data_IF_130498526619
#
_entry.id   IF_130498526619
#
_cell.length_a   1.000
_cell.length_b   1.000
_cell.length_c   1.000
_cell.angle_alpha   90.00
_cell.angle_beta   90.00
_cell.angle_gamma   90.00
#
_symmetry.space_group_name_H-M   'P 1'
#
loop_
_entity.id
_entity.type
_entity.pdbx_description
1 polymer ?
#
# COMPACT_ATOMS: atom_id res chain seq x y z
N UNK A 1 43.96 27.79 -23.07
CA UNK A 1 44.80 28.12 -21.96
C UNK A 1 44.44 27.22 -21.02
N UNK A 2 45.73 26.33 -19.92
CA UNK A 2 46.23 26.34 -18.95
C UNK A 2 45.59 26.84 -17.57
N UNK A 3 45.04 25.98 -16.54
CA UNK A 3 45.41 26.45 -15.59
C UNK A 3 44.58 25.31 -14.38
N UNK A 4 45.83 23.92 -14.00
CA UNK A 4 45.21 23.14 -12.97
C UNK A 4 45.72 24.25 -11.85
N UNK A 5 44.86 23.70 -10.42
CA UNK A 5 45.80 24.13 -9.56
C UNK A 5 45.13 22.62 -8.43
N UNK A 6 46.50 22.14 -8.20
CA UNK A 6 46.48 20.83 -7.70
C UNK A 6 46.94 21.58 -5.90
N UNK A 7 46.88 21.09 -4.57
CA UNK A 7 46.90 20.68 -3.18
C UNK A 7 46.02 20.90 -2.34
N UNK A 8 46.02 19.99 -0.98
CA UNK A 8 47.49 19.01 -0.01
C UNK A 8 46.49 18.52 0.84
N UNK A 9 46.87 17.40 0.64
CA UNK A 9 46.72 16.26 2.40
C UNK A 9 46.86 16.85 3.29
N UNK A 10 46.76 16.63 4.64
CA UNK A 10 47.04 16.59 5.95
C UNK A 10 46.52 15.41 6.45
N UNK A 11 46.82 14.64 6.65
CA UNK A 11 46.76 13.59 7.85
C UNK A 11 47.11 14.27 9.41
N UNK A 12 46.38 13.83 10.27
CA UNK A 12 46.97 13.97 11.58
C UNK A 12 46.26 12.54 12.03
N UNK A 13 47.32 11.73 12.65
CA UNK A 13 46.60 10.46 13.71
C UNK A 13 47.40 10.64 14.89
N UNK A 14 47.17 10.59 16.24
CA UNK A 14 47.29 10.51 17.25
C UNK A 14 46.65 9.45 18.16
N UNK A 15 47.79 8.64 18.61
CA UNK A 15 47.39 7.44 19.06
C UNK A 15 47.22 7.31 20.79
N UNK A 16 46.57 6.54 21.25
CA UNK A 16 46.64 5.17 22.22
C UNK A 16 47.12 5.72 23.95
N UNK A 17 46.64 4.60 24.22
CA UNK A 17 47.21 4.26 25.82
C UNK A 17 45.95 4.78 27.03
N UNK A 18 45.02 3.83 27.59
CA UNK A 18 45.84 2.40 28.21
C UNK A 18 45.27 1.89 29.86
N UNK A 19 45.16 0.98 29.99
CA UNK A 19 45.05 0.60 31.35
C UNK A 19 43.53 0.65 31.86
N UNK A 20 43.02 -0.23 32.91
CA UNK A 20 43.68 -1.97 32.84
C UNK A 20 42.53 -2.05 34.37
N UNK A 21 42.09 -3.85 34.53
CA UNK A 21 42.13 -4.50 35.40
C UNK A 21 40.81 -4.23 36.28
N UNK A 22 40.52 -5.42 36.59
CA UNK A 22 40.52 -6.27 38.14
C UNK A 22 38.95 -5.52 38.98
N UNK A 23 38.31 -6.53 39.56
CA UNK A 23 37.80 -7.97 39.89
C UNK A 23 36.77 -7.82 40.92
N UNK A 24 36.46 -9.24 40.62
CA UNK A 24 35.65 -9.65 42.25
C UNK A 24 33.98 -9.29 42.54
N UNK A 25 33.67 -10.71 42.47
CA UNK A 25 32.71 -11.38 42.99
C UNK A 25 32.97 -11.92 44.51
N UNK A 26 32.13 -11.46 45.41
CA UNK A 26 31.50 -13.02 45.99
C UNK A 26 30.58 -13.47 45.84
N UNK A 27 29.95 -14.37 46.08
CA UNK A 27 28.65 -15.47 46.52
C UNK A 27 28.32 -15.32 47.71
N UNK A 28 27.36 -15.48 48.38
CA UNK A 28 26.88 -16.73 49.26
C UNK A 28 25.27 -16.37 49.17
N UNK A 29 24.44 -17.58 49.12
CA UNK A 29 24.10 -18.71 49.94
C UNK A 29 23.06 -18.62 50.47
N UNK A 30 21.78 -19.20 50.20
CA UNK A 30 21.16 -19.84 51.32
C UNK A 30 19.94 -19.23 52.12
N UNK A 31 18.79 -19.36 52.27
CA UNK A 31 18.00 -20.43 53.20
C UNK A 31 16.86 -19.77 52.28
N UNK A 32 16.50 -21.94 52.02
CA UNK A 32 15.24 -22.19 51.99
C UNK A 32 14.01 -21.83 53.30
N UNK A 33 13.03 -21.68 52.93
CA UNK A 33 12.21 -21.48 53.97
C UNK A 33 10.42 -21.99 53.76
N UNK A 34 10.15 -23.53 53.58
CA UNK A 34 8.61 -23.90 53.21
C UNK A 34 7.71 -23.15 54.19
N UNK A 35 6.69 -22.65 53.66
CA UNK A 35 5.32 -22.74 54.11
C UNK A 35 4.07 -23.08 53.17
N UNK A 36 3.59 -23.96 54.02
CA UNK A 36 2.66 -25.04 53.08
C UNK A 36 1.22 -24.00 52.59
N UNK A 37 0.38 -24.53 51.85
CA UNK A 37 -0.46 -24.22 51.17
C UNK A 37 -1.78 -24.34 51.92
N UNK A 38 -2.26 -23.30 51.46
CA UNK A 38 -4.16 -23.13 51.60
C UNK A 38 -4.83 -23.23 50.21
N UNK A 39 -5.39 -23.73 50.00
CA UNK A 39 -5.84 -24.13 48.44
C UNK A 39 -7.22 -22.95 48.68
N UNK A 40 -7.16 -21.90 48.02
CA UNK A 40 -8.57 -21.13 47.80
C UNK A 40 -9.04 -21.28 46.58
N UNK A 41 -10.58 -22.07 45.54
CA UNK A 41 -10.97 -22.09 44.27
C UNK A 41 -11.38 -20.67 44.56
N UNK A 42 -10.52 -19.24 44.06
CA UNK A 42 -11.33 -18.58 43.35
C UNK A 42 -11.80 -18.62 41.69
N UNK A 43 -13.33 -18.55 41.84
CA UNK A 43 -14.18 -19.02 40.51
C UNK A 43 -13.64 -17.56 40.15
N UNK A 44 -12.74 -17.32 38.89
CA UNK A 44 -12.98 -16.35 37.91
C UNK A 44 -13.83 -15.92 37.18
N UNK A 45 -15.08 -15.82 37.41
CA UNK A 45 -15.71 -15.26 36.65
C UNK A 45 -15.00 -14.29 35.37
N UNK A 46 -14.61 -14.92 34.16
CA UNK A 46 -14.47 -13.96 33.22
C UNK A 46 -15.23 -12.97 32.83
N UNK A 47 -15.90 -11.97 32.74
CA UNK A 47 -16.74 -10.82 32.13
C UNK A 47 -16.33 -11.03 31.13
N UNK A 48 -16.56 -11.45 29.84
CA UNK A 48 -16.37 -11.04 28.48
C UNK A 48 -16.59 -9.42 28.25
N UNK A 49 -15.63 -8.51 28.54
CA UNK A 49 -15.96 -6.93 28.35
C UNK A 49 -16.19 -6.86 26.89
N UNK A 50 -16.68 -7.04 26.11
CA UNK A 50 -17.56 -6.32 24.75
C UNK A 50 -17.16 -5.22 24.81
N UNK A 51 -15.91 -4.70 24.38
CA UNK A 51 -16.05 -3.46 23.76
C UNK A 51 -16.86 -2.68 23.12
N UNK A 52 -17.21 -2.01 23.29
CA UNK A 52 -18.46 -1.17 22.91
C UNK A 52 -17.94 -0.23 21.88
N UNK A 53 -17.75 -0.06 20.37
CA UNK A 53 -17.66 0.39 19.76
C UNK A 53 -18.27 1.40 19.70
N UNK A 54 -17.18 3.09 19.69
CA UNK A 54 -18.08 4.05 20.12
C UNK A 54 -18.97 4.65 18.77
N UNK A 55 -20.46 4.77 19.05
CA UNK A 55 -21.23 4.99 18.29
C UNK A 55 -21.41 6.03 17.51
N UNK A 56 -20.28 6.88 17.65
CA UNK A 56 -19.93 7.89 17.03
C UNK A 56 -18.43 8.11 16.64
N UNK A 57 -17.79 8.03 15.51
CA UNK A 57 -16.57 8.15 15.02
C UNK A 57 -16.25 9.35 14.70
N UNK A 58 -17.20 10.14 14.24
CA UNK A 58 -16.88 11.82 13.59
C UNK A 58 -18.74 12.32 14.18
N UNK A 59 -18.22 13.31 14.34
CA UNK A 59 -19.47 14.61 14.36
C UNK A 59 -20.67 14.36 13.12
N UNK A 60 -21.80 14.70 13.43
CA UNK A 60 -22.34 15.23 11.72
C UNK A 60 -21.97 15.54 10.79
N UNK A 61 -22.11 15.14 9.87
CA UNK A 61 -21.27 15.88 8.63
C UNK A 61 -22.05 15.31 7.12
N UNK A 62 -22.35 16.47 6.47
CA UNK A 62 -22.76 16.49 5.09
C UNK A 62 -22.11 16.84 4.10
N UNK A 63 -21.42 16.51 3.38
CA UNK A 63 -20.98 17.03 2.10
C UNK A 63 -21.54 17.44 1.00
N UNK A 64 -21.51 19.09 0.69
CA UNK A 64 -22.06 19.10 -0.58
C UNK A 64 -21.80 18.51 -1.70
N UNK A 65 -20.62 18.09 -2.01
CA UNK A 65 -20.05 17.41 -3.00
C UNK A 65 -20.66 16.08 -2.54
N UNK A 66 -20.25 15.02 -1.89
CA UNK A 66 -20.14 13.82 -1.59
C UNK A 66 -21.66 13.32 -1.55
N UNK A 67 -22.18 14.02 -0.86
CA UNK A 67 -24.01 13.79 -0.77
C UNK A 67 -24.89 12.99 -2.47
N UNK A 68 -24.09 13.42 -2.88
CA UNK A 68 -24.73 13.03 -4.38
C UNK A 68 -23.90 12.28 -5.13
N UNK A 69 -24.50 10.99 -5.22
CA UNK A 69 -23.91 9.68 -5.40
C UNK A 69 -23.02 9.32 -6.87
N UNK A 70 -23.27 10.29 -7.62
CA UNK A 70 -22.97 10.77 -8.61
C UNK A 70 -21.35 11.10 -8.57
N UNK A 71 -21.06 11.43 -7.35
CA UNK A 71 -19.01 12.00 -7.02
C UNK A 71 -18.67 10.61 -6.67
N UNK A 72 -19.07 9.42 -6.54
CA UNK A 72 -18.49 8.45 -6.52
C UNK A 72 -18.04 7.55 -7.65
N UNK A 73 -17.13 6.85 -7.81
CA UNK A 73 -16.30 6.14 -9.17
C UNK A 73 -17.37 4.44 -8.31
N UNK A 74 -16.93 4.72 -6.98
CA UNK A 74 -17.41 3.10 -6.89
C UNK A 74 -18.37 3.61 -5.54
N UNK A 75 -19.74 2.46 -5.44
CA UNK A 75 -20.64 2.77 -3.82
C UNK A 75 -21.15 1.80 -3.68
N UNK A 76 -20.82 1.08 -3.02
CA UNK A 76 -22.06 -0.24 -2.59
C UNK A 76 -23.67 -0.31 -2.69
N UNK A 77 -24.26 0.99 -3.02
CA UNK A 77 -25.71 1.12 -3.04
C UNK A 77 -26.03 1.40 -4.62
N UNK A 78 -24.92 1.50 -5.59
CA UNK A 78 -25.02 1.27 -7.02
C UNK A 78 -24.27 0.60 -7.92
N UNK A 79 -24.78 0.57 -9.11
CA UNK A 79 -24.44 -0.91 -10.47
C UNK A 79 -23.37 0.29 -10.96
N UNK A 80 -21.79 -0.40 -10.18
CA UNK A 80 -20.31 0.34 -10.92
C UNK A 80 -19.56 -0.52 -11.53
N UNK A 81 -18.48 0.12 -12.05
CA UNK A 81 -17.27 -0.64 -12.05
C UNK A 81 -16.66 -1.91 -11.27
N UNK A 82 -16.82 -1.46 -10.01
CA UNK A 82 -16.30 -2.17 -8.75
C UNK A 82 -17.44 -3.71 -8.97
N UNK A 83 -18.19 -3.82 -9.37
CA UNK A 83 -19.03 -4.68 -9.40
C UNK A 83 -18.60 -5.37 -10.55
N UNK A 84 -18.24 -5.27 -11.54
CA UNK A 84 -17.61 -5.87 -12.66
C UNK A 84 -16.56 -7.13 -12.81
N UNK A 85 -17.14 -8.34 -13.72
CA UNK A 85 -15.94 -9.37 -13.68
C UNK A 85 -14.65 -9.28 -13.25
N UNK A 86 -13.59 -9.52 -12.41
CA UNK A 86 -12.87 -9.15 -12.21
C UNK A 86 -11.97 -10.73 -11.71
N UNK A 87 -12.73 -11.74 -12.63
CA UNK A 87 -11.77 -13.28 -13.02
C UNK A 87 -10.51 -13.46 -13.51
N UNK A 88 -9.62 -14.22 -12.81
CA UNK A 88 -8.44 -14.06 -13.62
C UNK A 88 -8.41 -15.63 -14.22
N UNK A 89 -7.70 -15.84 -15.54
CA UNK A 89 -7.05 -16.92 -15.90
C UNK A 89 -5.06 -16.71 -15.04
N UNK A 90 -5.27 -18.27 -14.71
CA UNK A 90 -4.16 -18.64 -14.18
C UNK A 90 -3.17 -19.55 -15.09
N UNK A 91 -2.29 -18.97 -15.87
CA UNK A 91 -1.37 -19.18 -16.77
C UNK A 91 -0.05 -20.38 -16.03
N UNK A 92 0.35 -22.04 -15.89
CA UNK A 92 1.07 -22.35 -15.22
C UNK A 92 2.12 -22.34 -16.09
N UNK A 93 3.66 -23.00 -15.97
CA UNK A 93 4.24 -23.56 -16.49
C UNK A 93 4.73 -24.35 -17.99
N UNK A 94 3.44 -25.53 -17.92
CA UNK A 94 2.85 -26.43 -18.59
C UNK A 94 1.68 -26.20 -19.84
N UNK A 95 1.62 -24.79 -19.44
CA UNK A 95 0.08 -24.58 -20.51
C UNK A 95 -0.67 -25.03 -19.81
N UNK A 96 -1.46 -25.15 -19.25
CA UNK A 96 -2.48 -25.64 -18.47
C UNK A 96 -3.40 -24.34 -17.68
N UNK A 97 -4.46 -23.93 -18.01
CA UNK A 97 -4.79 -22.64 -17.62
C UNK A 97 -5.75 -23.21 -16.74
N UNK A 98 -6.43 -22.54 -15.48
CA UNK A 98 -7.17 -22.56 -14.31
C UNK A 98 -7.71 -21.35 -14.19
N UNK A 99 -8.95 -20.68 -13.78
CA UNK A 99 -9.84 -19.82 -13.84
C UNK A 99 -10.10 -19.32 -12.66
N UNK A 100 -10.12 -18.15 -11.52
CA UNK A 100 -10.54 -17.89 -10.42
C UNK A 100 -11.35 -17.22 -10.86
N UNK A 101 -12.46 -17.27 -9.76
CA UNK A 101 -13.47 -16.09 -9.66
C UNK A 101 -13.79 -15.96 -8.34
N UNK A 102 -13.64 -14.14 -8.54
CA UNK A 102 -14.29 -13.30 -7.60
C UNK A 102 -15.67 -12.53 -7.57
N UNK A 103 -16.06 -13.18 -6.93
CA UNK A 103 -17.82 -12.29 -6.16
C UNK A 103 -17.70 -11.60 -6.04
N UNK A 104 -18.03 -10.36 -6.39
CA UNK A 104 -18.54 -9.14 -5.48
C UNK A 104 -19.64 -9.72 -4.05
N UNK A 105 -19.10 -9.71 -2.58
CA UNK A 105 -20.06 -9.58 -1.21
C UNK A 105 -20.75 -8.59 -0.84
N UNK A 106 -22.02 -8.38 -1.39
CA UNK A 106 -22.81 -6.90 -0.41
C UNK A 106 -22.94 -7.13 0.55
N UNK A 107 -22.41 -7.79 1.14
CA UNK A 107 -22.86 -7.95 2.69
C UNK A 107 -21.71 -8.21 3.49
N UNK A 108 -20.15 -7.71 2.88
CA UNK A 108 -18.86 -7.50 3.79
C UNK A 108 -19.17 -6.95 4.78
N UNK A 109 -18.25 -7.52 5.89
CA UNK A 109 -18.49 -7.11 7.18
C UNK A 109 -17.61 -5.99 7.33
N UNK A 110 -16.97 -5.53 6.21
CA UNK A 110 -15.99 -4.29 6.31
C UNK A 110 -15.86 -3.64 5.31
N UNK A 111 -15.16 -2.61 5.20
CA UNK A 111 -15.45 -0.90 3.96
C UNK A 111 -13.94 -1.14 3.61
N UNK A 112 -13.69 -1.11 2.35
CA UNK A 112 -12.53 -0.46 1.34
C UNK A 112 -13.27 1.13 0.99
N UNK A 113 -11.98 2.06 1.06
CA UNK A 113 -11.97 3.12 0.72
C UNK A 113 -10.76 3.59 -0.07
N UNK A 114 -10.96 3.91 -1.34
CA UNK A 114 -10.20 4.04 -2.33
C UNK A 114 -10.01 5.22 -3.06
N UNK A 115 -8.59 5.83 -2.90
CA UNK A 115 -8.00 6.89 -3.97
C UNK A 115 -7.07 6.55 -5.36
N UNK A 116 -7.72 6.52 -6.07
CA UNK A 116 -7.21 6.37 -7.68
C UNK A 116 -5.99 6.85 -7.63
N UNK A 117 -5.07 6.67 -8.94
CA UNK A 117 -3.73 7.37 -9.22
C UNK A 117 -4.23 8.52 -10.14
N UNK A 118 -3.15 9.22 -11.04
CA UNK A 118 -3.68 10.14 -11.98
C UNK A 118 -4.02 9.82 -13.41
N UNK A 119 -5.47 9.50 -13.64
CA UNK A 119 -6.00 8.86 -14.71
C UNK A 119 -6.33 9.63 -15.36
N UNK A 120 -7.14 11.19 -14.97
CA UNK A 120 -7.74 11.61 -15.93
C UNK A 120 -6.99 12.53 -17.25
N UNK A 121 -8.14 12.13 -18.27
CA UNK A 121 -7.63 12.84 -19.36
C UNK A 121 -8.41 14.02 -19.91
N UNK A 122 -8.36 14.91 -18.65
CA UNK A 122 -9.26 16.59 -18.47
C UNK A 122 -7.61 17.34 -19.18
N UNK A 123 -8.58 18.15 -19.89
CA UNK A 123 -7.24 19.00 -20.48
C UNK A 123 -6.97 20.03 -19.86
N UNK A 124 -7.37 20.07 -18.60
CA UNK A 124 -7.14 21.04 -17.00
C UNK A 124 -6.21 20.71 -16.24
N UNK A 125 -6.16 21.48 -15.36
CA UNK A 125 -4.90 21.16 -14.39
C UNK A 125 -5.48 20.08 -13.04
N UNK A 126 -6.88 19.98 -12.71
CA UNK A 126 -7.09 19.39 -11.88
C UNK A 126 -8.67 18.45 -13.10
N UNK A 127 -8.76 16.99 -12.95
CA UNK A 127 -9.98 16.73 -12.94
C UNK A 127 -11.55 17.73 -12.99
N UNK A 128 -12.79 17.29 -13.39
CA UNK A 128 -13.66 17.43 -12.81
C UNK A 128 -14.34 16.27 -12.01
N UNK A 129 -15.64 16.42 -11.53
CA UNK A 129 -16.50 15.29 -10.75
C UNK A 129 -17.11 14.62 -11.44
N UNK A 130 -16.92 14.08 -12.80
CA UNK A 130 -17.03 13.12 -13.60
C UNK A 130 -16.19 12.07 -14.06
N UNK A 131 -16.44 10.94 -13.20
CA UNK A 131 -15.21 9.77 -13.54
C UNK A 131 -15.22 9.46 -15.12
N UNK A 132 -14.14 9.29 -15.63
CA UNK A 132 -13.91 8.70 -16.82
C UNK A 132 -12.81 7.64 -17.31
N UNK A 133 -12.09 7.61 -17.13
CA UNK A 133 -10.81 6.81 -16.95
C UNK A 133 -10.36 6.25 -15.64
N UNK A 134 -11.07 7.01 -15.01
CA UNK A 134 -10.58 6.40 -13.12
C UNK A 134 -11.35 5.25 -12.88
N UNK A 135 -12.63 5.04 -13.79
CA UNK A 135 -13.52 4.28 -13.44
C UNK A 135 -12.59 2.44 -13.92
N UNK A 136 -12.37 2.76 -15.14
CA UNK A 136 -10.49 1.70 -15.61
C UNK A 136 -9.91 1.53 -14.72
N UNK A 137 -9.19 2.41 -14.08
CA UNK A 137 -8.39 2.44 -13.37
C UNK A 137 -8.72 1.47 -11.43
N UNK A 138 -10.34 1.98 -11.32
CA UNK A 138 -10.50 1.62 -9.99
C UNK A 138 -10.69 0.20 -10.14
N UNK A 139 -11.56 -0.03 -11.83
CA UNK A 139 -11.38 -1.66 -11.90
C UNK A 139 -10.17 -2.59 -12.00
N UNK A 140 -9.11 -2.25 -12.31
CA UNK A 140 -7.78 -2.89 -12.60
C UNK A 140 -7.52 -2.90 -10.72
N UNK A 141 -7.84 -1.95 -10.04
CA UNK A 141 -7.03 -1.99 -9.06
C UNK A 141 -7.86 -2.56 -7.46
N UNK A 142 -9.16 -1.94 -7.56
CA UNK A 142 -9.66 -1.83 -6.50
C UNK A 142 -11.08 -2.77 -6.34
N UNK A 143 -11.77 -2.99 -7.43
CA UNK A 143 -12.32 -3.90 -8.07
C UNK A 143 -12.30 -5.14 -7.14
N UNK A 144 -11.53 -6.07 -7.88
CA UNK A 144 -11.15 -7.61 -6.93
C UNK A 144 -11.90 -7.48 -5.49
N UNK A 145 -11.12 -6.48 -4.72
CA UNK A 145 -11.52 -6.19 -3.35
C UNK A 145 -13.09 -6.17 -2.47
N UNK A 146 -13.85 -5.93 -4.08
CA UNK A 146 -15.26 -5.99 -3.51
C UNK A 146 -15.94 -7.49 -3.67
N UNK A 147 -14.83 -8.96 -3.47
CA UNK A 147 -14.90 -9.80 -2.80
C UNK A 147 -14.93 -10.04 -1.11
N UNK A 148 -14.52 -8.71 -0.63
CA UNK A 148 -14.28 -8.74 0.80
C UNK A 148 -14.60 -8.00 1.31
N UNK A 149 -14.87 -6.52 0.63
CA UNK A 149 -15.19 -5.14 1.67
C UNK A 149 -16.50 -4.71 0.75
N UNK A 150 -17.41 -4.03 1.26
CA UNK A 150 -18.10 -2.90 0.64
C UNK A 150 -17.15 -1.75 -0.24
N UNK A 151 -17.09 -1.40 -1.41
CA UNK A 151 -16.09 -0.55 -2.18
C UNK A 151 -16.75 1.27 -1.82
N UNK A 152 -15.96 2.05 -1.37
CA UNK A 152 -16.34 3.37 -1.71
C UNK A 152 -14.84 4.31 -2.62
N UNK A 153 -15.46 4.46 -3.47
CA UNK A 153 -14.35 5.19 -4.70
C UNK A 153 -14.52 6.82 -4.52
N UNK A 154 -14.75 7.86 -4.20
CA UNK A 154 -14.91 9.22 -3.94
C UNK A 154 -14.10 9.39 -5.75
N UNK A 155 -15.11 10.29 -6.19
CA UNK A 155 -14.42 10.81 -7.62
C UNK A 155 -13.88 12.01 -7.22
N UNK A 156 -12.59 12.40 -7.42
CA UNK A 156 -12.28 13.52 -6.76
C UNK A 156 -10.98 14.73 -7.85
N UNK A 157 -11.02 16.00 -7.50
CA UNK A 157 -10.53 16.53 -8.40
C UNK A 157 -9.17 16.17 -8.66
N UNK A 158 -8.66 15.29 -8.79
CA UNK A 158 -7.52 14.80 -8.99
C UNK A 158 -6.74 15.42 -10.24
N UNK A 159 -5.02 16.22 -9.83
CA UNK A 159 -4.20 16.27 -10.87
C UNK A 159 -3.97 15.85 -12.21
N UNK A 160 -4.82 15.97 -13.45
CA UNK A 160 -4.59 15.09 -14.16
C UNK A 160 -3.92 14.88 -15.23
N UNK A 161 -3.43 13.87 -16.54
CA UNK A 161 -2.15 13.39 -17.16
C UNK A 161 -1.93 14.91 -17.92
N UNK A 162 -2.80 15.66 -18.47
CA UNK A 162 -2.26 17.30 -19.21
C UNK A 162 -1.77 18.08 -17.91
N UNK A 163 -2.16 18.36 -16.55
CA UNK A 163 -1.56 18.58 -15.65
C UNK A 163 -0.61 18.31 -15.06
N UNK A 164 -0.25 17.07 -15.07
CA UNK A 164 0.90 16.34 -14.31
C UNK A 164 2.30 16.44 -16.04
N UNK A 165 2.30 16.11 -16.70
CA UNK A 165 2.93 16.39 -18.12
C UNK A 165 3.47 17.83 -18.55
N UNK A 166 2.58 18.40 -18.37
CA UNK A 166 2.50 19.80 -19.06
C UNK A 166 2.61 20.86 -18.12
N UNK A 167 4.40 21.30 -17.99
CA UNK A 167 4.44 22.35 -17.22
C UNK A 167 4.04 23.55 -17.44
N UNK A 168 3.88 24.03 -18.55
CA UNK A 168 3.35 25.12 -18.89
C UNK A 168 2.13 25.62 -19.16
N UNK A 169 0.90 24.44 -18.79
CA UNK A 169 -0.26 24.31 -18.58
C UNK A 169 -0.58 25.85 -17.22
N UNK A 170 -1.77 26.79 -17.95
CA UNK A 170 -1.96 27.93 -17.25
C UNK A 170 -3.07 27.39 -16.01
N UNK A 171 -2.94 28.12 -15.11
CA UNK A 171 -3.20 27.82 -13.57
C UNK A 171 -2.36 27.88 -12.06
N UNK A 172 -2.86 27.93 -11.23
CA UNK A 172 -2.42 27.90 -9.73
C UNK A 172 -1.79 26.57 -9.33
N UNK A 173 -0.70 26.18 -9.87
CA UNK A 173 -0.27 24.73 -9.67
C UNK A 173 -0.60 24.26 -8.28
N UNK A 174 -0.11 25.32 -7.33
CA UNK A 174 -0.11 25.06 -5.72
C UNK A 174 -1.69 24.99 -5.37
N UNK A 175 -2.71 25.45 -5.66
CA UNK A 175 -4.02 25.17 -5.62
C UNK A 175 -4.63 24.10 -6.23
N UNK A 176 -3.67 23.43 -7.39
CA UNK A 176 -3.78 22.31 -8.53
C UNK A 176 -3.49 20.95 -7.56
N UNK A 177 -2.69 21.42 -6.71
CA UNK A 177 -2.22 19.45 -5.69
C UNK A 177 -2.60 19.70 -4.37
N UNK A 178 -3.67 21.10 -3.87
CA UNK A 178 -4.09 21.02 -2.82
C UNK A 178 -5.87 20.39 -2.85
N UNK A 179 -5.99 20.86 -3.79
CA UNK A 179 -7.73 20.76 -4.33
C UNK A 179 -8.16 19.08 -4.31
N UNK A 180 -7.05 18.01 -4.52
CA UNK A 180 -7.64 16.52 -4.52
C UNK A 180 -7.57 15.71 -2.80
N UNK A 181 -6.59 16.96 -2.10
CA UNK A 181 -6.88 16.61 -0.55
C UNK A 181 -7.85 17.36 -0.02
N UNK A 182 -8.30 18.21 -0.07
CA UNK A 182 -9.54 18.68 0.08
C UNK A 182 -11.02 17.96 -0.29
N UNK A 183 -11.34 17.46 -1.48
CA UNK A 183 -11.93 16.42 -1.92
C UNK A 183 -11.79 15.27 -1.33
N UNK A 184 -10.62 14.36 -1.37
CA UNK A 184 -10.72 13.35 -0.43
C UNK A 184 -11.08 13.46 1.01
N UNK A 185 -10.53 14.33 1.86
CA UNK A 185 -10.96 14.41 3.22
C UNK A 185 -12.62 14.75 3.30
N UNK A 186 -13.21 15.60 2.20
CA UNK A 186 -14.90 15.84 2.77
C UNK A 186 -15.36 14.40 2.31
N UNK A 187 -14.81 13.61 1.43
CA UNK A 187 -15.63 12.39 1.02
C UNK A 187 -15.22 11.73 1.92
N UNK A 188 -14.35 11.43 3.07
CA UNK A 188 -13.67 10.95 3.78
C UNK A 188 -14.49 11.40 4.89
N UNK A 189 -15.13 12.21 5.41
CA UNK A 189 -15.65 12.84 6.71
C UNK A 189 -17.40 12.64 6.50
N UNK A 190 -17.58 12.57 4.83
CA UNK A 190 -19.39 12.16 4.62
C UNK A 190 -19.69 10.81 4.80
N UNK A 191 -18.12 10.12 4.33
CA UNK A 191 -18.33 8.61 4.52
C UNK A 191 -18.25 7.95 5.84
N UNK A 192 -17.56 8.62 7.04
CA UNK A 192 -17.67 8.27 8.19
C UNK A 192 -18.85 8.25 8.54
N UNK A 193 -19.38 9.83 8.64
CA UNK A 193 -20.65 9.88 9.39
C UNK A 193 -21.95 9.24 8.89
N UNK A 194 -22.18 8.76 7.45
CA UNK A 194 -23.55 8.26 6.96
C UNK A 194 -23.47 6.94 6.44
N UNK A 195 -22.19 6.31 6.37
CA UNK A 195 -22.04 5.09 5.14
C UNK A 195 -21.27 3.91 6.06
N UNK A 196 -20.21 4.46 7.30
CA UNK A 196 -19.20 3.44 7.63
C UNK A 196 -19.97 2.62 8.77
N UNK A 197 -20.86 3.81 9.59
CA UNK A 197 -21.54 2.74 10.85
C UNK A 197 -20.46 2.15 11.74
N UNK A 198 -19.55 2.46 12.41
CA UNK A 198 -18.01 1.61 13.10
C UNK A 198 -17.67 0.55 12.24
N UNK A 199 -17.50 0.25 10.90
CA UNK A 199 -16.90 -0.87 10.46
C UNK A 199 -15.93 -0.63 10.44
N UNK A 200 -15.04 -1.83 10.27
CA UNK A 200 -13.84 -1.31 10.16
C UNK A 200 -13.42 -1.10 8.56
N UNK A 201 -12.21 -0.66 8.67
CA UNK A 201 -11.99 -0.08 6.95
C UNK A 201 -10.66 -0.20 6.41
N UNK A 202 -10.58 -0.60 5.38
CA UNK A 202 -8.93 -0.58 5.00
C UNK A 202 -8.96 0.66 3.45
N UNK A 203 -8.16 1.13 3.77
CA UNK A 203 -7.89 2.26 3.02
C UNK A 203 -6.97 1.89 1.69
N UNK A 204 -7.05 1.78 0.36
CA UNK A 204 -6.66 1.36 -0.75
C UNK A 204 -6.15 2.75 -1.84
N UNK A 205 -4.57 2.66 -2.20
CA UNK A 205 -4.61 3.80 -3.07
C UNK A 205 -3.30 3.63 -3.70
N UNK A 206 -2.88 4.20 -4.79
CA UNK A 206 -2.29 4.09 -5.94
C UNK A 206 -1.85 5.45 -6.01
N UNK A 207 -0.40 5.63 -5.86
CA UNK A 207 0.22 6.98 -6.78
C UNK A 207 0.08 8.27 -6.59
N UNK A 208 -0.80 9.30 -6.62
CA UNK A 208 -1.24 10.42 -6.51
C UNK A 208 -2.22 10.37 -5.38
N UNK A 209 -3.04 9.15 -5.24
CA UNK A 209 -3.94 8.30 -4.37
C UNK A 209 -3.28 8.70 -3.46
N UNK A 210 -1.87 7.62 -2.91
CA UNK A 210 -1.02 7.42 -2.06
C UNK A 210 -0.47 8.45 -1.29
N UNK A 211 -0.57 9.59 -1.88
CA UNK A 211 -0.22 11.10 -1.45
C UNK A 211 -1.31 11.55 -0.98
N UNK A 212 -2.66 11.55 -1.27
CA UNK A 212 -3.40 12.08 -0.50
C UNK A 212 -3.89 11.25 0.51
N UNK A 213 -4.09 9.90 0.53
CA UNK A 213 -4.52 9.09 1.65
C UNK A 213 -3.31 8.88 2.76
N UNK A 214 -1.80 9.12 2.22
CA UNK A 214 -0.95 9.24 3.26
C UNK A 214 -1.67 10.49 3.89
N UNK A 215 -1.57 11.76 3.37
CA UNK A 215 -1.44 12.44 4.27
C UNK A 215 -2.80 12.88 5.07
N UNK A 216 -4.33 11.81 4.52
CA UNK A 216 -5.55 12.08 5.28
C UNK A 216 -4.93 11.02 6.95
N UNK A 217 -3.93 9.97 6.46
CA UNK A 217 -3.78 9.26 7.58
C UNK A 217 -3.23 9.89 8.55
N UNK A 218 -1.81 11.09 8.00
CA UNK A 218 -1.08 11.64 8.90
C UNK A 218 -1.79 12.64 9.62
N UNK A 219 -2.75 13.28 8.86
CA UNK A 219 -3.22 14.57 9.50
C UNK A 219 -4.45 14.62 9.91
N UNK A 220 -5.24 13.02 9.98
CA UNK A 220 -6.81 13.16 10.42
C UNK A 220 -6.58 11.70 11.44
N UNK A 221 -6.32 10.54 10.78
CA UNK A 221 -6.42 9.23 11.38
C UNK A 221 -5.15 8.88 12.42
N UNK A 222 -4.54 9.05 12.01
CA UNK A 222 -2.96 8.64 12.98
C UNK A 222 -3.14 9.61 14.34
N UNK A 223 -3.72 10.59 14.46
CA UNK A 223 -3.83 11.37 15.75
C UNK A 223 -5.19 11.28 16.46
N UNK A 224 -5.95 10.57 15.37
CA UNK A 224 -7.16 10.42 16.42
C UNK A 224 -7.55 8.77 16.94
N UNK A 225 -7.69 8.19 17.98
CA UNK A 225 -7.29 6.97 18.40
C UNK A 225 -8.82 6.55 17.70
N UNK A 226 -9.91 7.26 18.00
CA UNK A 226 -11.26 6.75 17.28
C UNK A 226 -11.71 6.31 15.86
N UNK A 227 -10.61 6.82 14.94
CA UNK A 227 -10.56 6.63 13.72
C UNK A 227 -9.32 5.37 13.29
N UNK A 228 -8.40 5.38 14.16
CA UNK A 228 -7.40 4.33 14.51
C UNK A 228 -8.08 3.21 14.57
N UNK A 229 -9.17 2.92 16.00
CA UNK A 229 -9.59 1.75 15.92
C UNK A 229 -10.28 1.13 15.06
N UNK A 230 -10.89 2.12 14.18
CA UNK A 230 -11.86 1.55 12.59
C UNK A 230 -10.76 0.78 11.81
N UNK A 231 -9.73 1.33 11.86
CA UNK A 231 -8.74 1.38 10.70
C UNK A 231 -7.87 -0.12 11.10
N UNK A 232 -8.00 -0.51 9.74
CA UNK A 232 -7.74 -2.83 9.41
C UNK A 232 -6.42 -2.58 8.95
N UNK A 233 -6.65 -2.31 8.04
CA UNK A 233 -5.14 -1.53 7.40
C UNK A 233 -5.30 -0.40 6.10
N UNK A 234 -3.65 0.22 5.70
CA UNK A 234 -4.08 0.76 4.77
C UNK A 234 -2.72 0.42 3.29
N UNK A 235 -3.72 -0.04 2.30
CA UNK A 235 -2.21 -0.41 1.03
C UNK A 235 -2.24 1.15 0.22
N UNK A 236 -0.88 1.27 0.77
CA UNK A 236 -0.12 2.44 0.42
C UNK A 236 0.70 2.38 -1.39
N UNK A 237 0.44 1.76 -2.00
CA UNK A 237 1.34 1.64 -3.34
C UNK A 237 1.87 3.16 -4.26
N UNK A 238 2.75 2.96 -5.33
CA UNK A 238 3.80 3.81 -5.96
C UNK A 238 3.80 5.05 -4.91
N UNK A 239 3.74 5.14 -3.99
CA UNK A 239 4.13 6.50 -3.24
C UNK A 239 5.10 6.20 -2.14
N UNK A 240 4.99 7.27 -0.83
CA UNK A 240 5.93 7.32 -0.28
C UNK A 240 5.40 7.35 1.25
N UNK A 241 5.49 6.58 1.83
CA UNK A 241 5.67 5.89 3.63
C UNK A 241 6.43 6.45 4.61
N UNK A 242 7.33 7.33 4.65
CA UNK A 242 8.81 8.01 5.26
C UNK A 242 8.20 7.31 6.58
N UNK A 243 9.27 6.63 7.03
CA UNK A 243 9.62 6.17 8.20
C UNK A 243 11.11 6.14 8.43
N UNK A 244 11.49 5.99 9.62
CA UNK A 244 12.82 6.56 10.51
C UNK A 244 13.95 4.93 9.94
N UNK A 245 14.92 5.25 9.61
CA UNK A 245 15.87 3.90 9.08
C UNK A 245 15.88 3.19 10.33
N UNK A 246 15.82 1.34 9.60
CA UNK A 246 15.62 0.59 10.28
C UNK A 246 14.42 0.54 11.51
N UNK A 247 13.27 1.35 11.20
CA UNK A 247 11.77 1.27 12.25
C UNK A 247 11.26 0.88 10.88
N UNK A 248 9.69 0.72 11.94
CA UNK A 248 8.35 0.63 11.14
C UNK A 248 7.19 1.83 11.53
N UNK A 249 7.97 2.68 12.38
CA UNK A 249 6.89 3.67 12.75
C UNK A 249 7.71 4.78 13.13
N UNK A 250 7.65 6.40 12.99
CA UNK A 250 7.91 7.58 13.88
C UNK A 250 8.32 8.66 12.93
N UNK A 251 7.80 8.96 11.95
CA UNK A 251 8.07 9.77 11.11
C UNK A 251 6.86 10.50 10.09
N UNK A 252 6.42 9.45 8.92
CA UNK A 252 5.59 9.98 8.28
C UNK A 252 3.76 10.04 9.58
N UNK A 253 3.94 8.36 10.25
CA UNK A 253 2.89 8.20 11.34
C UNK A 253 3.69 8.19 12.81
N UNK A 254 2.90 8.39 13.63
CA UNK A 254 3.28 8.52 15.24
C UNK A 254 2.50 6.61 15.83
N UNK A 255 1.60 6.34 15.06
CA UNK A 255 0.76 5.27 16.11
C UNK A 255 0.50 4.20 14.94
N UNK A 256 0.39 3.96 13.62
CA UNK A 256 0.39 3.39 12.81
C UNK A 256 1.63 2.93 12.49
N UNK A 257 1.87 1.95 12.57
CA UNK A 257 3.05 0.94 12.19
C UNK A 257 2.93 0.49 10.53
N UNK A 258 4.35 0.00 9.83
CA UNK A 258 4.19 -1.26 8.98
C UNK A 258 3.86 -2.62 8.90
N UNK A 259 3.03 -2.63 8.30
CA UNK A 259 2.94 -4.21 8.60
C UNK A 259 3.88 -4.94 8.08
N UNK A 260 3.93 -5.81 9.44
CA UNK A 260 5.17 -7.24 9.16
C UNK A 260 4.55 -8.47 9.88
N UNK A 261 3.29 -8.51 9.76
CA UNK A 261 2.44 -9.93 9.38
C UNK A 261 1.10 -9.89 8.65
N UNK A 262 0.75 -11.18 8.55
CA UNK A 262 -0.34 -11.46 7.55
C UNK A 262 -1.61 -11.09 8.57
N UNK A 263 -1.69 -11.38 9.21
CA UNK A 263 -2.78 -10.97 10.74
C UNK A 263 -2.68 -9.90 11.24
N UNK A 264 -1.80 -9.05 11.11
CA UNK A 264 -1.58 -7.69 11.99
C UNK A 264 -2.70 -6.41 11.27
N UNK A 265 -3.20 -5.79 11.84
CA UNK A 265 -4.16 -4.94 11.57
C UNK A 265 -3.62 -3.36 12.76
N UNK A 266 -4.32 -2.83 12.11
CA UNK A 266 -3.92 -0.63 12.62
C UNK A 266 -2.45 -0.70 11.79
N UNK A 267 -2.15 -1.39 10.81
CA UNK A 267 -0.97 -1.03 9.97
C UNK A 267 -0.90 -0.70 8.58
N UNK A 268 0.53 -0.23 8.21
CA UNK A 268 0.58 0.35 6.43
C UNK A 268 0.93 -1.08 5.82
N UNK A 269 0.53 -1.13 4.84
CA UNK A 269 1.40 -2.01 3.62
C UNK A 269 1.60 -1.09 2.78
N UNK A 270 3.17 -0.96 1.98
CA UNK A 270 3.47 -0.04 1.33
C UNK A 270 4.87 0.10 0.41
N UNK A 271 4.81 0.11 -0.96
CA UNK A 271 5.97 0.13 -1.74
C UNK A 271 6.15 0.54 -3.36
N UNK A 272 7.01 0.99 -3.59
CA UNK A 272 7.16 1.63 -4.95
C UNK A 272 8.25 0.02 -5.72
N UNK A 273 7.81 -0.38 -6.95
CA UNK A 273 8.10 -1.33 -7.44
C UNK A 273 9.41 -1.26 -8.40
N UNK A 274 10.28 -1.91 -8.59
CA UNK A 274 10.99 -1.49 -9.58
C UNK A 274 11.88 -3.34 -9.91
N UNK A 275 12.17 -3.37 -11.20
CA UNK A 275 12.73 -4.92 -11.57
C UNK A 275 14.58 -5.09 -10.57
N UNK A 276 14.82 -6.11 -10.37
CA UNK A 276 16.06 -6.42 -10.36
C UNK A 276 17.14 -6.37 -11.36
N UNK A 277 17.04 -6.52 -12.69
CA UNK A 277 17.46 -6.30 -13.81
C UNK A 277 17.59 -4.18 -14.10
N UNK A 278 16.38 -3.62 -13.50
CA UNK A 278 16.61 -2.17 -13.75
C UNK A 278 16.19 -1.80 -12.55
N UNK A 279 17.18 -1.43 -11.64
CA UNK A 279 17.07 -0.58 -9.98
C UNK A 279 17.07 0.66 -10.24
N UNK A 280 16.44 1.96 -9.32
CA UNK A 280 15.97 2.64 -8.98
C UNK A 280 17.20 3.58 -9.70
N UNK A 281 17.08 4.55 -10.58
CA UNK A 281 18.52 5.25 -10.86
C UNK A 281 18.44 6.47 -9.82
N UNK A 282 20.06 7.56 -9.85
CA UNK A 282 19.64 8.36 -8.80
C UNK A 282 18.63 9.36 -9.28
N UNK A 283 18.12 9.46 -10.07
CA UNK A 283 16.92 10.68 -10.04
C UNK A 283 15.50 10.29 -10.70
N UNK A 284 15.50 8.58 -9.63
CA UNK A 284 14.29 7.92 -9.82
C UNK A 284 13.23 8.26 -8.77
N UNK A 285 11.91 8.79 -9.26
CA UNK A 285 10.72 9.78 -8.51
C UNK A 285 10.19 8.64 -7.24
N UNK A 286 10.41 7.42 -7.16
CA UNK A 286 9.96 6.67 -5.90
C UNK A 286 10.65 5.89 -5.44
N UNK A 287 10.56 5.40 -4.11
CA UNK A 287 11.76 4.46 -3.00
C UNK A 287 12.59 6.00 -2.67
N UNK A 288 12.13 7.02 -2.18
CA UNK A 288 12.64 7.66 -1.41
C UNK A 288 11.29 8.62 -0.14
N UNK A 289 11.72 8.99 0.87
CA UNK A 289 11.01 9.14 1.69
C UNK A 289 10.00 10.39 1.53
N UNK A 290 10.91 11.59 0.36
CA UNK A 290 9.99 12.61 0.10
C UNK A 290 9.66 12.75 -1.03
N UNK A 291 8.85 11.60 -1.55
CA UNK A 291 8.30 10.89 -2.71
C UNK A 291 8.66 11.97 -3.95
N UNK A 292 7.68 12.15 -5.16
CA UNK A 292 8.87 12.40 -6.46
C UNK A 292 8.95 13.90 -6.46
N UNK A 293 10.31 13.84 -6.93
CA UNK A 293 11.60 15.09 -6.30
C UNK A 293 11.35 15.75 -5.42
N UNK A 294 11.10 15.33 -3.88
CA UNK A 294 11.67 16.22 -3.18
C UNK A 294 12.33 15.87 -2.37
N UNK A 295 13.30 16.38 -1.47
CA UNK A 295 14.28 15.75 -0.33
C UNK A 295 13.96 14.56 -0.06
N UNK A 296 14.64 14.02 0.39
CA UNK A 296 14.37 13.01 1.47
C UNK A 296 14.91 13.81 3.09
N UNK A 297 14.39 13.78 3.95
CA UNK A 297 14.76 13.99 5.28
C UNK A 297 16.01 13.18 5.56
N UNK A 298 16.83 13.93 6.43
CA UNK A 298 18.02 12.62 6.94
C UNK A 298 17.78 11.43 8.16
N UNK A 299 18.32 10.71 7.78
CA UNK A 299 17.69 9.54 8.65
C UNK A 299 16.23 8.83 8.29
N UNK A 300 16.00 9.15 7.38
CA UNK A 300 14.46 8.68 6.83
C UNK A 300 14.60 7.63 6.00
N UNK A 301 13.97 6.99 5.31
CA UNK A 301 13.99 5.76 4.51
C UNK A 301 12.16 5.74 4.04
N UNK A 302 12.01 5.50 2.81
CA UNK A 302 10.61 4.76 2.38
C UNK A 302 10.15 3.63 3.14
N UNK A 303 9.02 3.38 3.39
CA UNK A 303 8.50 2.23 4.18
C UNK A 303 8.99 1.38 2.61
N UNK A 304 8.93 -0.07 2.91
CA UNK A 304 8.65 -1.58 1.58
C UNK A 304 8.30 -2.58 2.75
N UNK A 305 6.80 -3.27 2.69
CA UNK A 305 6.49 -3.97 2.79
C UNK A 305 6.09 -5.25 1.48
N UNK A 306 6.77 -6.45 1.42
CA UNK A 306 6.57 -7.42 0.51
C UNK A 306 5.11 -8.01 0.65
N UNK A 307 4.48 -8.05 -0.14
CA UNK A 307 3.06 -8.80 0.16
C UNK A 307 2.90 -10.13 0.41
N UNK A 308 4.29 -10.98 -0.23
CA UNK A 308 4.29 -12.04 -0.21
C UNK A 308 5.06 -12.89 0.75
N UNK A 309 5.79 -11.99 1.64
CA UNK A 309 6.62 -12.14 2.58
C UNK A 309 7.04 -10.45 3.75
N UNK A 310 5.69 -10.37 4.26
CA UNK A 310 5.55 -9.52 5.54
C UNK A 310 6.54 -9.44 6.42
N UNK A 311 6.92 -10.37 7.12
CA UNK A 311 7.95 -10.62 7.97
C UNK A 311 9.42 -10.16 7.69
N UNK A 312 9.27 -10.41 5.82
CA UNK A 312 10.52 -9.98 5.37
C UNK A 312 11.23 -11.45 4.26
N UNK A 313 12.10 -10.70 3.70
CA UNK A 313 12.55 -11.67 2.81
C UNK A 313 12.16 -11.61 1.20
N UNK A 314 12.56 -12.55 0.64
CA UNK A 314 12.07 -13.24 -0.77
C UNK A 314 10.76 -14.22 -0.35
N UNK A 315 9.54 -13.66 -1.41
CA UNK A 315 7.75 -14.20 -1.50
C UNK A 315 7.79 -14.63 -3.15
N UNK A 316 7.01 -15.32 -3.09
CA UNK A 316 6.61 -15.24 -4.55
C UNK A 316 5.28 -14.46 -4.81
N UNK A 317 5.18 -13.77 -5.59
CA UNK A 317 3.84 -12.99 -5.75
C UNK A 317 2.70 -13.89 -6.82
N UNK A 318 1.37 -13.23 -6.12
CA UNK A 318 0.62 -13.66 -6.92
C UNK A 318 0.00 -12.48 -7.48
N UNK A 319 0.55 -12.31 -8.64
CA UNK A 319 -0.18 -11.25 -9.98
C UNK A 319 -0.91 -11.46 -10.32
N UNK A 320 -2.03 -10.67 -11.20
CA UNK A 320 -2.97 -10.48 -12.00
C UNK A 320 -3.08 -9.31 -12.54
N UNK A 321 -2.99 -9.24 -13.93
CA UNK A 321 -2.83 -8.29 -14.80
C UNK A 321 -4.05 -8.46 -15.90
N UNK A 322 -4.27 -7.06 -16.38
CA UNK A 322 -4.97 -6.79 -17.26
C UNK A 322 -4.51 -7.48 -18.87
N UNK A 323 -5.45 -8.63 -19.02
CA UNK A 323 -5.70 -9.24 -20.25
C UNK A 323 -5.21 -8.76 -21.70
N UNK A 324 -6.13 -7.43 -22.13
CA UNK A 324 -5.93 -6.62 -23.44
C UNK A 324 -4.33 -6.20 -23.24
N UNK A 325 -3.58 -5.68 -22.42
CA UNK A 325 -2.88 -5.37 -22.10
C UNK A 325 -1.19 -5.93 -22.60
N UNK A 326 -1.43 -7.46 -22.99
CA UNK A 326 -0.72 -8.69 -23.94
C UNK A 326 -1.09 -9.06 -25.26
N UNK A 327 0.35 -8.95 -25.32
CA UNK A 327 0.61 -9.59 -26.72
C UNK A 327 0.52 -10.96 -27.09
N UNK A 328 0.08 -12.11 -26.87
CA UNK A 328 0.59 -13.59 -27.07
C UNK A 328 1.07 -13.98 -28.25
N UNK A 329 2.06 -14.89 -28.32
CA UNK A 329 3.04 -14.94 -28.92
C UNK A 329 2.03 -16.82 -30.02
N UNK A 330 1.39 -16.86 -28.86
CA UNK A 330 0.59 -18.10 -29.39
C UNK A 330 -1.11 -18.03 -29.26
N UNK A 331 -1.71 -18.12 -30.66
CA UNK A 331 -2.51 -17.72 -31.28
C UNK A 331 -3.95 -18.85 -30.36
N UNK A 332 -3.53 -19.99 -29.68
CA UNK A 332 -4.36 -21.18 -29.27
C UNK A 332 -4.26 -20.52 -27.98
N UNK A 333 -3.54 -20.41 -26.88
CA UNK A 333 -3.35 -19.38 -25.23
C UNK A 333 -4.09 -18.35 -25.76
N UNK A 334 -3.89 -17.59 -26.55
CA UNK A 334 -4.93 -16.43 -26.22
C UNK A 334 -5.87 -16.27 -26.54
N UNK A 335 -6.76 -17.24 -27.54
CA UNK A 335 -8.01 -17.76 -27.62
C UNK A 335 -8.96 -18.37 -26.25
N UNK A 336 -7.96 -19.10 -25.31
CA UNK A 336 -8.44 -19.86 -24.46
C UNK A 336 -8.65 -18.75 -23.59
N UNK A 337 -7.91 -17.45 -23.20
CA UNK A 337 -8.35 -16.61 -22.00
C UNK A 337 -9.41 -16.16 -22.83
N UNK A 338 -10.44 -15.86 -21.53
CA UNK A 338 -11.66 -15.25 -21.93
C UNK A 338 -11.93 -13.98 -20.44
N UNK A 339 -11.49 -14.40 -19.42
CA UNK A 339 -11.20 -13.52 -18.29
C UNK A 339 -10.52 -11.89 -18.69
N UNK A 340 -11.34 -11.26 -17.86
CA UNK A 340 -10.50 -9.83 -17.77
C UNK A 340 -9.06 -9.53 -17.43
N UNK A 341 -8.53 -10.98 -17.06
CA UNK A 341 -7.19 -10.85 -16.43
C UNK A 341 -6.75 -12.20 -16.16
N UNK A 342 -5.09 -11.68 -16.40
CA UNK A 342 -4.36 -13.39 -16.28
C UNK A 342 -3.45 -13.14 -15.34
N UNK A 343 -3.06 -14.14 -14.42
CA UNK A 343 -1.59 -14.14 -13.52
C UNK A 343 -0.86 -15.57 -14.34
N UNK A 344 0.00 -15.30 -13.63
CA UNK A 344 1.48 -16.39 -14.03
C UNK A 344 1.66 -17.07 -12.40
N UNK A 345 1.27 -18.52 -11.86
CA UNK A 345 2.01 -19.02 -10.73
C UNK A 345 3.47 -18.73 -10.72
N UNK A 346 4.21 -18.61 -9.77
CA UNK A 346 5.55 -18.47 -9.87
C UNK A 346 6.28 -18.06 -10.69
N UNK A 347 6.24 -16.59 -11.39
CA UNK A 347 6.93 -15.99 -12.71
C UNK A 347 7.47 -15.37 -11.77
N UNK A 348 6.99 -14.07 -11.00
CA UNK A 348 7.61 -13.23 -10.20
C UNK A 348 7.55 -13.36 -8.70
N UNK A 349 9.06 -13.16 -8.04
CA UNK A 349 9.48 -13.19 -6.42
C UNK A 349 9.80 -11.66 -6.34
N UNK A 350 9.10 -11.45 -5.09
CA UNK A 350 10.13 -10.21 -4.72
C UNK A 350 10.62 -9.86 -3.22
N UNK A 351 11.53 -8.95 -3.45
CA UNK A 351 11.93 -8.55 -2.00
C UNK A 351 12.16 -7.77 -1.39
N UNK A 352 11.74 -6.66 -0.23
CA UNK A 352 12.10 -5.32 0.12
C UNK A 352 13.81 -5.13 -0.04
N UNK A 353 14.32 -3.96 -0.93
CA UNK A 353 15.77 -3.55 -0.70
C UNK A 353 15.86 -1.90 -0.26
N UNK A 354 17.05 -1.85 0.60
CA UNK A 354 17.43 -0.40 0.45
C UNK A 354 18.67 -0.62 0.42
N UNK A 355 18.78 0.51 -0.61
CA UNK A 355 20.23 0.36 -1.41
C UNK A 355 20.37 1.70 -2.04
N UNK A 356 21.48 2.19 -2.11
CA UNK A 356 22.02 3.81 -2.76
C UNK A 356 20.84 4.76 -1.99
N UNK A 357 19.97 4.47 -1.01
CA UNK A 357 19.16 6.08 -0.07
C UNK A 357 17.89 5.39 -1.18
N UNK A 358 17.78 4.15 -1.77
CA UNK A 358 16.09 3.81 -1.95
C UNK A 358 15.79 2.38 -1.95
N UNK A 359 14.31 2.76 -1.21
CA UNK A 359 13.42 1.55 -0.55
C UNK A 359 12.49 1.30 -1.40
N UNK A 360 12.46 -0.15 -1.53
CA UNK A 360 11.78 -0.29 -2.73
C UNK A 360 11.46 -1.90 -2.43
N UNK A 361 10.36 -2.07 -3.67
CA UNK A 361 9.80 -3.44 -3.63
C UNK A 361 10.59 -4.05 -4.83
N UNK A 362 11.79 -4.90 -4.90
CA UNK A 362 12.72 -5.63 -6.05
C UNK A 362 11.99 -6.76 -6.52
N UNK A 363 11.78 -6.77 -7.67
CA UNK A 363 10.96 -7.83 -8.54
C UNK A 363 11.60 -8.65 -9.75
N UNK A 364 11.86 -9.52 -9.10
CA UNK A 364 12.87 -10.60 -10.08
C UNK A 364 11.88 -11.42 -11.20
N UNK A 365 11.94 -11.78 -12.21
CA UNK A 365 11.15 -12.73 -12.92
C UNK A 365 11.89 -13.92 -13.30
N UNK A 366 11.22 -15.28 -12.97
CA UNK A 366 11.41 -16.18 -12.91
C UNK A 366 11.45 -16.82 -14.52
N UNK A 367 12.12 -16.24 -15.29
CA UNK A 367 11.98 -16.50 -17.09
C UNK A 367 12.34 -17.39 -17.55
N UNK A 368 11.52 -18.74 -18.41
CA UNK A 368 11.90 -19.84 -18.31
C UNK A 368 11.50 -19.96 -20.35
N UNK A 369 12.18 -18.95 -21.35
CA UNK A 369 11.96 -19.48 -22.57
C UNK A 369 11.52 -20.52 -22.76
N UNK A 370 11.33 -22.05 -22.44
CA UNK A 370 10.60 -23.20 -22.42
C UNK A 370 9.79 -23.37 -21.77
N UNK A 371 8.86 -22.46 -21.11
CA UNK A 371 8.00 -23.11 -21.00
C UNK A 371 6.47 -21.84 -21.51
N UNK A 372 5.49 -22.01 -21.03
CA UNK A 372 4.04 -21.80 -21.35
C UNK A 372 4.36 -19.88 -21.02
N UNK A 373 4.67 -19.76 -19.76
CA UNK A 373 4.48 -18.46 -19.13
C UNK A 373 5.10 -17.19 -20.25
N UNK A 374 4.57 -15.77 -19.70
CA UNK A 374 5.41 -14.96 -20.37
C UNK A 374 6.68 -14.75 -19.62
N UNK A 375 8.11 -14.47 -20.29
CA UNK A 375 9.46 -13.94 -19.95
C UNK A 375 9.89 -12.74 -19.30
N UNK A 376 8.53 -12.05 -19.59
CA UNK A 376 8.68 -10.38 -19.17
C UNK A 376 7.23 -10.14 -18.56
N UNK A 377 6.69 -8.93 -17.79
CA UNK A 377 6.08 -8.23 -17.46
C UNK A 377 5.71 -7.00 -18.34
N UNK A 378 4.84 -6.20 -18.69
CA UNK A 378 5.16 -4.83 -19.27
C UNK A 378 4.55 -3.84 -18.00
N UNK A 379 4.98 -2.83 -17.80
CA UNK A 379 4.77 -1.89 -16.92
C UNK A 379 5.45 -0.83 -16.49
N UNK A 380 6.88 -1.32 -17.51
CA UNK A 380 7.83 0.32 -17.28
C UNK A 380 7.54 1.36 -17.87
N UNK A 381 7.52 2.50 -17.42
CA UNK A 381 7.12 3.57 -18.48
C UNK A 381 8.36 4.25 -18.59
N UNK A 382 9.52 4.61 -17.84
CA UNK A 382 10.92 4.54 -17.86
C UNK A 382 11.99 4.49 -16.64
N UNK A 383 12.80 4.54 -17.21
CA UNK A 383 13.97 4.07 -15.80
C UNK A 383 13.43 5.05 -14.34
N UNK A 384 12.97 5.90 -14.64
CA UNK A 384 12.91 7.00 -13.66
C UNK A 384 11.27 6.68 -12.56
N UNK A 385 10.86 6.14 -13.37
CA UNK A 385 9.05 5.73 -12.86
C UNK A 385 9.07 3.97 -12.21
N UNK A 386 10.15 2.74 -12.61
CA UNK A 386 10.31 1.83 -12.39
C UNK A 386 9.04 1.11 -13.51
N UNK A 387 8.61 0.08 -12.31
CA UNK A 387 7.65 -0.57 -12.59
C UNK A 387 6.30 0.16 -11.97
N UNK A 388 6.09 1.10 -11.61
CA UNK A 388 4.70 2.32 -11.14
C UNK A 388 3.37 1.82 -11.80
N UNK A 389 3.40 1.69 -13.14
CA UNK A 389 1.94 1.44 -13.72
C UNK A 389 1.20 0.47 -13.14
N UNK A 390 1.86 -0.58 -12.60
CA UNK A 390 1.66 -2.05 -12.39
C UNK A 390 2.03 -2.57 -11.28
N UNK A 391 2.21 -1.83 -10.35
CA UNK A 391 2.51 -1.27 -9.25
C UNK A 391 1.80 -2.78 -8.04
N UNK A 392 0.31 -2.43 -8.21
CA UNK A 392 -0.85 -3.11 -8.04
C UNK A 392 -1.03 -4.79 -8.63
N UNK A 393 -1.04 -4.49 -10.22
CA UNK A 393 -1.28 -5.81 -10.76
C UNK A 393 -0.17 -7.01 -10.28
N UNK A 394 1.43 -6.73 -9.94
CA UNK A 394 2.02 -7.49 -9.98
C UNK A 394 2.13 -8.34 -8.30
N UNK A 395 1.19 -7.75 -7.51
CA UNK A 395 0.80 -8.76 -6.28
C UNK A 395 -0.44 -8.44 -5.77
N UNK A 396 -1.19 -7.92 -6.70
CA UNK A 396 -2.53 -7.74 -6.49
C UNK A 396 -3.68 -8.90 -5.57
N UNK A 397 -3.04 -10.41 -6.29
CA UNK A 397 -3.95 -11.46 -5.18
C UNK A 397 -2.70 -11.46 -3.98
N UNK A 398 -1.76 -11.54 -4.06
CA UNK A 398 -0.88 -11.41 -2.35
C UNK A 398 -1.57 -10.39 -1.79
N UNK A 399 -1.96 -9.29 -1.98
CA UNK A 399 -2.69 -8.49 -1.57
C UNK A 399 -3.30 -8.69 -0.86
N UNK A 400 -4.86 -9.22 -2.19
CA UNK A 400 -5.81 -9.93 -1.20
C UNK A 400 -5.87 -11.12 -0.16
N UNK A 401 -4.87 -11.75 -0.51
CA UNK A 401 -4.32 -12.55 0.60
C UNK A 401 -4.41 -11.80 1.88
N UNK A 402 -3.55 -11.10 1.88
CA UNK A 402 -3.41 -10.46 3.53
C UNK A 402 -4.55 -9.62 3.76
N UNK A 403 -4.89 -9.14 2.95
CA UNK A 403 -6.23 -8.41 3.42
C UNK A 403 -7.25 -9.26 3.90
N UNK A 404 -7.76 -10.19 2.93
CA UNK A 404 -8.79 -11.47 3.84
C UNK A 404 -8.10 -11.53 5.39
N UNK A 405 -6.55 -12.30 5.51
CA UNK A 405 -6.02 -12.23 6.45
C UNK A 405 -6.34 -11.38 7.73
N UNK A 406 -6.22 -10.00 7.35
CA UNK A 406 -6.44 -9.40 7.84
C UNK A 406 -8.08 -8.75 8.81
N UNK A 407 -8.65 -9.07 7.62
CA UNK A 407 -9.98 -8.85 7.73
C UNK A 407 -10.59 -9.89 9.25
N UNK A 408 -10.56 -11.54 8.66
CA UNK A 408 -10.14 -12.13 9.45
C UNK A 408 -10.02 -11.81 11.05
N UNK A 409 -8.27 -11.71 11.10
CA UNK A 409 -7.88 -11.39 12.44
C UNK A 409 -8.73 -10.15 13.42
N UNK A 410 -9.12 -8.93 12.26
CA UNK A 410 -10.17 -8.14 12.96
C UNK A 410 -11.26 -8.10 13.22
N UNK A 411 -12.06 -9.07 12.69
CA UNK A 411 -13.31 -9.53 13.26
C UNK A 411 -13.04 -10.35 14.45
N UNK A 412 -12.16 -11.17 14.72
CA UNK A 412 -12.02 -12.35 15.61
C UNK A 412 -11.73 -11.37 17.23
N UNK A 413 -11.78 -10.05 17.13
CA UNK A 413 -11.29 -9.22 18.16
C UNK A 413 -12.54 -8.24 18.67
N UNK A 414 -13.96 -8.66 18.24
CA UNK A 414 -15.34 -7.78 17.74
C UNK A 414 -16.09 -9.06 18.27
#
# INVERSE_FOLDING_TARGET
MRRSVIALISLISLTACGGGSNDSAPDTSSTRTETSTETSTETSTETSTTLAIPTTIVAPYTSEIYSDPTHWTCRPDMADTCDDDTSVTMISADGSTEVQTFAVDPDAPVDCFYAYPTASEDVTLNSDLIAGREKEVAFQQAARLSTSCRMFAPTYRSVTLAGLFNPAMPGDRTQAWLTPFEDIKDAWNHYLANDNQGRGVILLAHSQGTGQLVRLLKEVIDPSEAQRSILISAIMLGGAVAVPEGKDIGAAMQNIPLCRANEQTGCIMTYASFRDTAPPPVNAFFGKPGGMGQPSPEGEMAGCTNPAALSGGTGVLKSAFVTADWAFTDPALAASITTPFMGFPDLLDAKCVYENGFSYLQIHTNADPTDSRADAFKGDLSPEWGTHAVDWEVASLSILDVVNDEIAAWLATR
#
